data_IF_114230960438
#
_entry.id   IF_114230960438
#
_cell.length_a   1.000
_cell.length_b   1.000
_cell.length_c   1.000
_cell.angle_alpha   90.00
_cell.angle_beta   90.00
_cell.angle_gamma   90.00
#
_symmetry.space_group_name_H-M   'P 1'
#
loop_
_entity.id
_entity.type
_entity.pdbx_description
1 polymer ?
#
# COMPACT_ATOMS: atom_id res chain seq x y z
N UNK A 1 -2.34 -11.22 -12.58
CA UNK A 1 -3.01 -9.87 -11.49
C UNK A 1 -2.30 -8.15 -11.97
N UNK A 2 -3.90 -7.51 -12.92
CA UNK A 2 -3.54 -6.37 -13.21
C UNK A 2 -3.48 -5.38 -12.12
N UNK A 3 -2.87 -5.74 -10.63
CA UNK A 3 -3.01 -4.84 -9.50
C UNK A 3 -2.14 -3.55 -9.78
N UNK A 4 -1.87 -3.32 -10.51
CA UNK A 4 -1.34 -1.68 -11.03
C UNK A 4 -1.54 -0.80 -11.70
N UNK A 5 -2.58 -1.24 -12.89
CA UNK A 5 -2.53 -0.74 -14.04
C UNK A 5 -4.73 0.16 -13.30
N UNK A 6 -4.63 1.09 -14.07
CA UNK A 6 -5.82 2.33 -14.23
C UNK A 6 -6.49 2.02 -15.04
N UNK A 7 -8.03 2.72 -15.36
CA UNK A 7 -8.34 2.65 -16.42
C UNK A 7 -8.09 2.76 -17.56
N UNK A 8 -7.02 3.75 -17.75
CA UNK A 8 -6.01 4.62 -18.94
C UNK A 8 -4.85 3.55 -19.27
N UNK A 9 -4.43 2.48 -18.17
CA UNK A 9 -3.51 1.94 -18.87
C UNK A 9 -2.02 2.15 -18.52
N UNK A 10 -2.63 3.51 -17.13
CA UNK A 10 -1.41 3.71 -16.76
C UNK A 10 -1.44 3.39 -15.38
N UNK A 11 -0.15 3.55 -14.33
CA UNK A 11 -0.26 3.34 -13.27
C UNK A 11 -1.58 4.01 -11.81
N UNK A 12 -2.18 3.20 -11.11
CA UNK A 12 -3.45 3.65 -10.90
C UNK A 12 -2.91 5.07 -9.59
N UNK A 13 -3.59 5.50 -9.44
CA UNK A 13 -3.24 6.84 -8.27
C UNK A 13 -2.37 6.27 -6.71
N UNK A 14 -2.38 4.92 -6.39
CA UNK A 14 -1.97 4.58 -5.08
C UNK A 14 -0.66 3.69 -5.55
N UNK A 15 -0.41 3.80 -6.94
CA UNK A 15 0.58 2.81 -7.15
C UNK A 15 1.71 2.61 -6.74
N UNK A 16 1.81 3.50 -6.14
CA UNK A 16 3.31 3.87 -5.47
C UNK A 16 3.60 3.48 -4.25
N UNK A 17 2.56 3.52 -3.12
CA UNK A 17 2.60 2.93 -2.29
C UNK A 17 2.24 1.19 -1.97
N UNK A 18 1.58 1.20 -3.19
CA UNK A 18 1.42 -0.06 -3.27
C UNK A 18 3.05 -0.60 -3.23
N UNK A 19 3.70 -0.48 -4.54
CA UNK A 19 4.99 -0.53 -4.74
C UNK A 19 5.89 -0.90 -3.29
N UNK A 20 5.52 0.04 -2.14
CA UNK A 20 6.17 0.20 -0.91
C UNK A 20 5.81 -1.14 -0.41
N UNK A 21 4.88 -1.81 -0.10
CA UNK A 21 4.14 -2.46 0.60
C UNK A 21 4.84 -4.11 -0.27
N UNK A 22 4.66 -3.52 -1.42
CA UNK A 22 5.29 -4.96 -2.19
C UNK A 22 6.59 -5.47 -1.58
N UNK A 23 7.53 -4.02 -1.74
CA UNK A 23 8.62 -4.10 -1.62
C UNK A 23 8.70 -4.46 0.12
N UNK A 24 8.51 -4.48 0.97
CA UNK A 24 8.72 -4.61 2.34
C UNK A 24 7.79 -6.01 2.23
N UNK A 25 7.15 -6.98 1.74
CA UNK A 25 6.95 -7.90 1.61
C UNK A 25 7.94 -9.12 1.13
N UNK A 26 8.79 -8.79 0.07
CA UNK A 26 9.42 -9.79 -0.71
C UNK A 26 10.89 -9.24 0.51
N UNK A 27 11.24 -8.04 0.66
CA UNK A 27 12.11 -8.25 1.99
C UNK A 27 12.40 -8.93 2.99
N UNK A 28 10.88 -9.08 3.76
CA UNK A 28 11.06 -9.77 5.05
C UNK A 28 10.15 -10.90 4.71
N UNK A 29 10.12 -11.59 3.48
CA UNK A 29 8.98 -12.79 3.48
C UNK A 29 9.71 -14.04 4.00
N UNK A 30 10.92 -13.80 4.17
CA UNK A 30 12.01 -15.24 4.87
C UNK A 30 11.12 -15.54 6.24
N UNK A 31 10.78 -14.56 6.86
CA UNK A 31 10.44 -14.34 8.19
C UNK A 31 8.41 -14.90 8.33
N UNK A 32 8.08 -15.18 7.66
CA UNK A 32 6.46 -15.73 7.56
C UNK A 32 5.49 -14.52 7.78
N UNK A 33 4.35 -14.79 8.65
CA UNK A 33 3.26 -14.32 9.42
C UNK A 33 4.02 -12.81 10.10
N UNK A 34 5.56 -13.36 11.04
CA UNK A 34 6.00 -12.00 11.44
C UNK A 34 6.80 -11.59 10.99
N UNK A 35 6.90 -11.21 9.53
CA UNK A 35 7.86 -10.46 8.52
C UNK A 35 6.67 -10.11 7.91
N UNK A 36 5.16 -10.41 7.66
CA UNK A 36 4.51 -9.59 7.18
C UNK A 36 3.91 -8.82 7.84
N UNK A 37 3.67 -8.25 9.35
CA UNK A 37 3.58 -7.49 10.38
C UNK A 37 4.57 -6.32 10.28
N UNK A 38 6.13 -6.56 9.99
CA UNK A 38 6.71 -5.53 9.50
C UNK A 38 6.13 -4.37 9.02
N UNK A 39 5.45 -4.74 7.83
CA UNK A 39 5.08 -4.16 6.93
C UNK A 39 3.65 -3.33 7.02
N UNK A 40 3.37 -3.47 8.22
CA UNK A 40 1.98 -2.63 8.85
C UNK A 40 2.23 -1.42 8.50
N UNK A 41 3.03 0.06 8.64
CA UNK A 41 3.23 0.71 8.48
C UNK A 41 2.86 1.19 6.85
N UNK A 42 3.95 0.70 5.71
CA UNK A 42 3.18 0.82 4.04
C UNK A 42 1.70 0.59 3.96
N UNK A 43 1.42 -0.86 4.60
CA UNK A 43 0.34 -0.92 4.30
C UNK A 43 -0.73 0.10 4.61
N UNK A 44 -0.57 0.61 5.81
CA UNK A 44 -1.46 2.02 6.03
C UNK A 44 -1.48 3.13 5.45
N UNK A 45 -0.40 3.50 4.85
CA UNK A 45 -0.10 4.26 3.51
C UNK A 45 -1.08 3.68 2.33
N UNK A 46 -1.09 2.74 2.18
CA UNK A 46 -1.64 2.36 0.86
C UNK A 46 -3.27 2.61 1.08
N UNK A 47 -3.33 2.05 2.35
CA UNK A 47 -5.10 2.48 2.86
C UNK A 47 -5.74 3.92 2.84
N UNK A 48 -4.58 4.16 3.27
CA UNK A 48 -5.28 6.00 3.31
C UNK A 48 -5.05 6.25 2.24
N UNK A 49 -4.22 6.20 1.34
CA UNK A 49 -4.06 6.76 0.09
C UNK A 49 -5.66 6.16 -0.48
N UNK A 50 -5.98 4.89 -0.76
CA UNK A 50 -7.57 4.47 -1.22
C UNK A 50 -8.72 5.10 -0.53
N UNK A 51 -8.52 5.47 1.07
CA UNK A 51 -9.71 6.03 0.83
C UNK A 51 -9.95 7.51 2.05
N UNK A 52 -8.61 8.15 2.50
CA UNK A 52 -8.40 9.29 3.35
C UNK A 52 -8.88 9.53 3.83
N UNK A 53 -9.11 8.45 4.74
CA UNK A 53 -9.73 8.57 6.54
C UNK A 53 -9.03 9.53 7.00
N UNK A 54 -7.96 9.60 7.18
CA UNK A 54 -7.26 10.76 8.11
C UNK A 54 -7.17 12.06 7.21
N UNK A 55 -7.24 12.09 6.12
CA UNK A 55 -7.14 13.34 5.38
C UNK A 55 -8.44 14.21 5.91
N UNK A 56 -9.54 13.53 5.65
CA UNK A 56 -10.75 14.12 5.65
C UNK A 56 -11.09 14.41 7.37
N UNK A 57 -11.13 13.68 8.42
CA UNK A 57 -10.65 13.57 9.76
C UNK A 57 -9.68 14.89 10.37
N UNK A 58 -8.59 15.24 9.37
CA UNK A 58 -8.00 16.16 10.23
C UNK A 58 -8.44 17.85 9.26
N UNK A 59 -9.67 17.38 8.71
CA UNK A 59 -9.97 18.58 7.73
C UNK A 59 -11.11 19.15 8.78
N UNK A 60 -11.35 17.99 9.94
CA UNK A 60 -12.70 18.71 11.02
C UNK A 60 -12.10 19.47 12.21
#
# INVERSE_FOLDING_TARGET
MASGFGNNGGPSRCYNFWQEVLGCYVVNGGEGEAGKKKCVPALEDYYECLHHKKEVRLFV
#
